data_IF_915484102361
#
_entry.id   IF_915484102361
#
_cell.length_a   1.000
_cell.length_b   1.000
_cell.length_c   1.000
_cell.angle_alpha   90.00
_cell.angle_beta   90.00
_cell.angle_gamma   90.00
#
_symmetry.space_group_name_H-M   'P 1'
#
loop_
_entity.id
_entity.type
_entity.pdbx_description
1 polymer ?
#
# COMPACT_ATOMS: atom_id res chain seq x y z
N UNK A 1 5.90 -40.75 -26.01
CA UNK A 1 7.03 -39.99 -24.98
C UNK A 1 6.52 -38.51 -25.37
N UNK A 2 5.17 -38.45 -24.57
CA UNK A 2 4.83 -37.03 -24.44
C UNK A 2 5.24 -36.51 -22.93
N UNK A 3 6.00 -35.64 -22.86
CA UNK A 3 6.55 -34.52 -21.83
C UNK A 3 5.49 -33.41 -21.59
N UNK A 4 4.41 -34.01 -20.80
CA UNK A 4 3.54 -33.15 -20.28
C UNK A 4 4.50 -31.91 -19.82
N UNK A 5 4.42 -30.76 -20.56
CA UNK A 5 4.86 -29.53 -19.48
C UNK A 5 4.05 -29.04 -19.21
N UNK A 6 3.85 -29.39 -18.04
CA UNK A 6 2.97 -29.09 -16.45
C UNK A 6 3.54 -27.75 -16.37
N UNK A 7 4.15 -26.58 -17.26
CA UNK A 7 4.24 -25.37 -16.20
C UNK A 7 3.30 -25.16 -15.79
N UNK A 8 2.97 -24.96 -14.45
CA UNK A 8 1.92 -23.67 -13.73
C UNK A 8 1.96 -22.29 -14.25
N UNK A 9 1.62 -22.01 -15.35
CA UNK A 9 1.62 -21.15 -16.31
C UNK A 9 0.36 -20.06 -15.14
N UNK A 10 0.94 -19.02 -14.56
CA UNK A 10 -0.15 -18.56 -13.73
C UNK A 10 -0.74 -17.53 -14.87
N UNK A 11 -2.03 -18.01 -14.89
CA UNK A 11 -2.74 -16.71 -16.08
C UNK A 11 -2.88 -15.60 -15.89
N UNK A 12 -3.25 -14.66 -16.37
CA UNK A 12 -2.95 -13.08 -16.65
C UNK A 12 -3.99 -13.02 -15.90
N UNK A 13 -5.30 -13.71 -15.34
CA UNK A 13 -6.33 -13.55 -14.81
C UNK A 13 -6.07 -13.57 -13.67
N UNK A 14 -5.20 -14.54 -12.93
CA UNK A 14 -4.67 -14.60 -11.71
C UNK A 14 -3.63 -13.71 -10.94
N UNK A 15 -2.72 -13.07 -11.85
CA UNK A 15 -1.68 -12.36 -11.41
C UNK A 15 -2.47 -11.26 -11.08
N UNK A 16 -3.31 -10.71 -12.30
CA UNK A 16 -3.69 -9.37 -12.08
C UNK A 16 -4.58 -9.61 -10.74
N UNK A 17 -5.62 -10.87 -10.05
CA UNK A 17 -5.67 -10.66 -9.05
C UNK A 17 -4.72 -10.67 -7.75
N UNK A 18 -3.66 -11.18 -8.35
CA UNK A 18 -3.03 -11.26 -6.91
C UNK A 18 -2.43 -9.49 -6.40
N UNK A 19 -2.12 -8.84 -7.70
CA UNK A 19 -2.02 -7.35 -7.94
C UNK A 19 -2.88 -6.89 -7.12
N UNK A 20 -3.72 -7.07 -7.33
CA UNK A 20 -5.40 -6.57 -6.78
C UNK A 20 -5.36 -6.51 -5.52
N UNK A 21 -5.03 -7.46 -4.88
CA UNK A 21 -4.70 -7.97 -3.47
C UNK A 21 -4.45 -7.22 -2.38
N UNK A 22 -2.49 -7.16 -3.48
CA UNK A 22 -1.38 -6.48 -2.93
C UNK A 22 -2.09 -4.97 -2.54
N UNK A 23 -2.62 -4.39 -4.12
CA UNK A 23 -2.78 -3.03 -3.93
C UNK A 23 -3.70 -2.62 -2.64
N UNK A 24 -4.89 -3.61 -2.69
CA UNK A 24 -5.84 -2.99 -1.85
C UNK A 24 -5.09 -3.07 -0.37
N UNK A 25 -4.12 -3.83 0.11
CA UNK A 25 -3.80 -4.21 1.42
C UNK A 25 -2.80 -2.86 1.53
N UNK A 26 -2.28 -1.89 0.33
CA UNK A 26 -0.84 -1.60 0.66
C UNK A 26 -1.67 0.11 0.66
N UNK A 27 -2.66 -0.18 0.17
CA UNK A 27 -4.20 1.19 0.53
C UNK A 27 -4.24 1.45 1.66
N UNK A 28 -4.79 0.05 1.77
CA UNK A 28 -5.28 -0.13 3.57
C UNK A 28 -4.07 0.31 4.71
N UNK A 29 -3.10 0.26 4.46
CA UNK A 29 -1.78 0.44 5.13
C UNK A 29 -1.40 1.76 5.44
N UNK A 30 -1.93 1.84 4.42
CA UNK A 30 -1.66 3.97 4.26
C UNK A 30 -2.67 4.18 4.64
N UNK A 31 -3.77 4.06 4.46
CA UNK A 31 -5.03 4.24 5.43
C UNK A 31 -4.62 4.96 7.10
N UNK A 32 -4.42 3.19 7.53
CA UNK A 32 -3.62 3.20 8.61
C UNK A 32 -3.31 3.90 9.36
N UNK A 33 -1.48 4.30 8.43
CA UNK A 33 -0.69 5.43 8.56
C UNK A 33 -1.48 6.57 8.88
N UNK A 34 -1.95 6.77 7.81
CA UNK A 34 -2.95 8.26 7.66
C UNK A 34 -3.69 8.60 9.17
N UNK A 35 -4.55 7.55 9.40
CA UNK A 35 -5.17 7.54 10.65
C UNK A 35 -4.48 7.78 11.88
N UNK A 36 -2.94 7.00 12.05
CA UNK A 36 -2.33 6.99 13.56
C UNK A 36 -1.79 8.46 12.99
N UNK A 37 -0.91 8.86 12.32
CA UNK A 37 -0.65 10.10 12.43
C UNK A 37 -1.57 11.10 12.59
N UNK A 38 -2.74 11.11 12.27
CA UNK A 38 -3.82 12.03 12.70
C UNK A 38 -4.07 12.15 13.68
N UNK A 39 -4.17 10.61 14.11
CA UNK A 39 -4.60 10.64 15.41
C UNK A 39 -4.09 10.95 16.72
N UNK A 40 -2.52 11.13 16.54
CA UNK A 40 -1.32 11.32 17.28
C UNK A 40 -1.39 12.51 17.50
N UNK A 41 -1.44 13.65 16.39
CA UNK A 41 -1.56 15.07 15.77
C UNK A 41 -2.92 15.56 17.10
N UNK A 42 -3.92 15.21 16.72
CA UNK A 42 -5.03 15.58 17.91
C UNK A 42 -4.68 15.31 19.10
N UNK A 43 -4.08 14.22 19.18
CA UNK A 43 -3.82 14.45 20.87
C UNK A 43 -2.80 15.34 21.14
N UNK A 44 -1.78 15.65 20.47
CA UNK A 44 -0.96 16.53 20.95
C UNK A 44 -1.25 18.11 21.03
N UNK A 45 -2.41 18.31 20.33
CA UNK A 45 -3.12 19.74 20.12
C UNK A 45 -4.24 19.64 21.37
N UNK A 46 -4.61 18.28 21.89
CA UNK A 46 -5.72 18.72 23.02
C UNK A 46 -4.62 18.40 24.28
N UNK A 47 -3.49 17.77 24.34
CA UNK A 47 -2.50 17.78 25.66
C UNK A 47 -1.82 18.73 25.72
N UNK A 48 -1.31 19.68 25.02
CA UNK A 48 -0.25 20.49 24.72
C UNK A 48 0.58 19.90 24.33
N UNK A 49 1.52 20.63 23.23
CA UNK A 49 2.52 20.44 22.14
C UNK A 49 3.59 20.00 23.27
N UNK A 50 4.68 20.55 23.69
CA UNK A 50 5.46 21.14 24.32
C UNK A 50 5.97 20.15 24.87
N UNK A 51 4.96 18.96 25.80
CA UNK A 51 6.05 18.03 26.21
C UNK A 51 6.33 16.84 25.13
N UNK A 52 4.98 17.25 23.89
CA UNK A 52 5.26 16.12 22.84
C UNK A 52 5.94 16.09 21.63
N UNK A 53 6.65 17.56 21.77
CA UNK A 53 6.89 17.93 20.67
C UNK A 53 8.31 17.23 19.48
N UNK A 54 9.23 16.68 20.25
CA UNK A 54 10.24 15.73 20.24
C UNK A 54 9.02 14.37 19.74
N UNK A 55 8.38 13.42 20.54
CA UNK A 55 7.81 12.23 20.11
C UNK A 55 7.16 12.21 18.84
N UNK A 56 6.11 13.80 18.70
CA UNK A 56 5.69 14.27 17.64
C UNK A 56 6.60 14.02 16.21
N UNK A 57 7.57 15.19 16.26
CA UNK A 57 8.80 15.40 15.14
C UNK A 57 9.23 14.18 14.75
N UNK A 58 9.38 13.27 15.35
CA UNK A 58 9.85 12.08 14.99
C UNK A 58 9.33 10.96 14.50
N UNK A 59 8.30 11.03 14.88
CA UNK A 59 7.40 9.80 14.97
C UNK A 59 6.45 10.44 13.39
N UNK A 60 6.29 11.58 13.11
CA UNK A 60 5.90 12.11 11.80
C UNK A 60 6.78 12.21 11.07
N UNK A 61 7.84 12.53 10.87
CA UNK A 61 9.35 11.97 10.26
C UNK A 61 9.28 10.48 10.10
N UNK A 62 9.57 9.77 10.94
CA UNK A 62 9.72 8.23 10.41
C UNK A 62 8.04 7.63 9.64
N UNK A 63 7.35 8.17 10.00
CA UNK A 63 5.99 7.51 9.03
C UNK A 63 5.75 8.44 8.20
N UNK A 64 6.55 9.64 7.54
CA UNK A 64 6.62 10.47 6.37
C UNK A 64 7.42 9.62 5.47
N UNK A 65 8.45 9.53 6.11
CA UNK A 65 9.45 8.32 5.23
C UNK A 65 8.65 6.92 5.08
N UNK A 66 8.32 6.24 5.57
CA UNK A 66 7.53 4.79 5.52
C UNK A 66 6.63 5.03 4.31
N UNK A 67 5.57 6.17 4.56
CA UNK A 67 4.30 6.33 3.48
C UNK A 67 5.06 6.92 2.00
N UNK A 68 6.20 8.09 2.35
CA UNK A 68 6.90 7.85 0.72
C UNK A 68 7.07 6.50 -0.19
N UNK A 69 8.04 5.87 0.99
CA UNK A 69 8.68 4.36 0.05
C UNK A 69 6.96 3.52 0.17
N UNK A 70 6.04 3.32 0.86
CA UNK A 70 4.64 2.96 0.57
C UNK A 70 4.34 3.14 -0.47
N UNK A 71 4.27 4.90 -1.08
CA UNK A 71 4.06 5.09 -2.66
C UNK A 71 4.61 5.07 -3.54
N UNK A 72 6.08 4.80 -3.69
CA UNK A 72 6.41 4.49 -4.37
C UNK A 72 6.50 2.97 -5.12
N UNK A 73 5.78 2.28 -4.05
CA UNK A 73 5.45 1.05 -5.17
C UNK A 73 4.14 0.64 -5.29
N UNK A 74 2.94 1.58 -4.48
CA UNK A 74 1.96 1.51 -4.19
C UNK A 74 1.33 2.25 -6.13
N UNK A 75 1.88 2.99 -6.18
CA UNK A 75 1.47 4.33 -7.48
C UNK A 75 1.62 3.51 -9.01
N UNK A 76 3.08 2.75 -8.80
CA UNK A 76 3.55 1.69 -10.02
C UNK A 76 2.41 0.79 -9.93
N UNK A 77 2.17 -0.20 -8.82
CA UNK A 77 1.14 -1.20 -8.93
C UNK A 77 -0.54 -0.85 -9.10
N UNK A 78 -0.57 0.37 -8.64
CA UNK A 78 -1.83 0.93 -8.73
C UNK A 78 -2.29 1.17 -10.36
N UNK A 79 -1.28 1.23 -11.19
CA UNK A 79 -1.22 1.93 -12.79
C UNK A 79 -1.28 0.53 -13.10
N UNK A 80 -0.25 -0.48 -12.89
CA UNK A 80 -0.47 -1.91 -13.61
C UNK A 80 -1.97 -2.23 -13.36
N UNK A 81 -2.32 -2.34 -11.97
CA UNK A 81 -3.92 -2.85 -11.62
C UNK A 81 -4.76 -1.83 -13.11
N UNK A 82 -4.86 -0.87 -13.02
CA UNK A 82 -5.62 0.16 -13.16
C UNK A 82 -5.81 -0.59 -15.23
N UNK A 83 -4.76 -0.46 -15.95
CA UNK A 83 -3.98 -0.60 -17.38
C UNK A 83 -4.65 -2.62 -17.57
N UNK A 84 -3.49 -3.23 -16.25
CA UNK A 84 -4.24 -4.70 -16.41
C UNK A 84 -5.56 -5.19 -16.61
N UNK A 85 -6.85 -4.06 -15.83
CA UNK A 85 -7.97 -4.38 -16.02
C UNK A 85 -8.73 -3.95 -17.29
N UNK A 86 -7.99 -3.26 -18.37
CA UNK A 86 -8.39 -2.59 -19.25
C UNK A 86 -7.97 -4.13 -20.08
N UNK A 87 -6.86 -4.65 -20.19
CA UNK A 87 -6.43 -5.96 -21.62
C UNK A 87 -6.96 -7.00 -20.91
N UNK A 88 -7.15 -7.46 -19.66
CA UNK A 88 -7.53 -8.82 -18.90
C UNK A 88 -9.01 -8.69 -19.23
N UNK A 89 -9.35 -9.60 -20.22
CA UNK A 89 -10.79 -9.99 -20.28
C UNK A 89 -11.43 -10.44 -19.18
N UNK A 90 -12.22 -9.72 -18.05
CA UNK A 90 -12.86 -10.88 -16.45
C UNK A 90 -13.24 -12.23 -17.75
N UNK A 91 -12.89 -13.37 -17.39
CA UNK A 91 -13.29 -14.67 -17.52
C UNK A 91 -14.62 -15.05 -17.64
#
# INVERSE_FOLDING_TARGET
MATEQTTSRLDAATVLGYVRALVYTLVTLLALCLLVVGTIGLIAELKGSWHWEIHLQSTISYIGLFVSRLLLVLVPLFVVLVVGRRVVTDA
#
